data_IF_893195940833
#
_entry.id   IF_893195940833
#
_cell.length_a   1.000
_cell.length_b   1.000
_cell.length_c   1.000
_cell.angle_alpha   90.00
_cell.angle_beta   90.00
_cell.angle_gamma   90.00
#
_symmetry.space_group_name_H-M   'P 1'
#
loop_
_entity.id
_entity.type
_entity.pdbx_description
1 polymer ?
#
# COMPACT_ATOMS: atom_id res chain seq x y z
N UNK A 1 -8.35 17.72 -31.87
CA UNK A 1 -9.08 18.90 -31.10
C UNK A 1 -8.29 18.91 -29.47
N UNK A 2 -8.35 20.09 -28.69
CA UNK A 2 -8.05 19.66 -27.17
C UNK A 2 -9.66 19.75 -26.84
N UNK A 3 -10.15 19.01 -25.47
CA UNK A 3 -11.58 19.03 -25.24
C UNK A 3 -11.34 20.25 -24.04
N UNK A 4 -12.27 20.91 -24.62
CA UNK A 4 -12.91 21.99 -23.16
C UNK A 4 -13.02 21.34 -21.45
N UNK A 5 -13.28 22.51 -21.00
CA UNK A 5 -12.76 21.81 -19.40
C UNK A 5 -14.18 21.61 -19.03
N UNK A 6 -15.29 21.41 -19.42
CA UNK A 6 -16.34 20.94 -19.46
C UNK A 6 -16.78 19.21 -19.72
N UNK A 7 -16.23 18.85 -20.96
CA UNK A 7 -15.95 18.11 -21.48
C UNK A 7 -14.75 16.94 -20.47
N UNK A 8 -13.96 17.58 -20.22
CA UNK A 8 -12.94 16.70 -19.04
C UNK A 8 -13.75 16.59 -17.51
N UNK A 9 -14.48 17.68 -17.14
CA UNK A 9 -15.41 17.71 -16.36
C UNK A 9 -16.54 16.32 -16.47
N UNK A 10 -17.08 16.29 -17.00
CA UNK A 10 -17.61 15.22 -17.69
C UNK A 10 -17.22 13.39 -17.69
N UNK A 11 -16.10 13.64 -18.39
CA UNK A 11 -14.98 12.74 -18.76
C UNK A 11 -14.84 12.03 -16.78
N UNK A 12 -14.03 12.98 -16.05
CA UNK A 12 -14.27 12.86 -14.19
C UNK A 12 -15.32 12.50 -13.36
N UNK A 13 -16.43 13.35 -13.59
CA UNK A 13 -17.60 12.81 -12.96
C UNK A 13 -18.18 11.07 -13.14
N UNK A 14 -18.25 10.60 -14.72
CA UNK A 14 -17.93 9.67 -14.99
C UNK A 14 -17.19 8.82 -14.79
N UNK A 15 -16.08 8.92 -14.62
CA UNK A 15 -15.38 8.21 -13.58
C UNK A 15 -15.65 7.93 -12.60
N UNK A 16 -16.10 9.05 -11.54
CA UNK A 16 -15.95 9.10 -10.01
C UNK A 16 -17.86 8.20 -10.02
N UNK A 17 -18.57 8.19 -10.93
CA UNK A 17 -20.01 7.50 -10.89
C UNK A 17 -19.68 6.12 -11.03
N UNK A 18 -18.35 5.83 -12.18
CA UNK A 18 -18.02 4.40 -11.66
C UNK A 18 -17.13 3.90 -10.54
N UNK A 19 -16.70 4.39 -9.38
CA UNK A 19 -16.13 4.71 -8.39
C UNK A 19 -14.76 4.93 -8.41
N UNK A 20 -14.33 5.42 -9.60
CA UNK A 20 -12.82 5.91 -9.31
C UNK A 20 -12.16 6.95 -8.61
N UNK A 21 -12.63 6.98 -7.11
CA UNK A 21 -12.38 7.73 -6.04
C UNK A 21 -10.66 8.08 -5.93
N UNK A 22 -9.74 7.34 -6.22
CA UNK A 22 -8.38 7.77 -5.70
C UNK A 22 -8.03 8.46 -6.66
N UNK A 23 -7.18 10.10 -6.21
CA UNK A 23 -6.99 11.22 -6.80
C UNK A 23 -5.62 10.55 -7.98
N UNK A 24 -4.75 9.81 -7.69
CA UNK A 24 -3.45 9.42 -8.61
C UNK A 24 -3.71 8.95 -9.45
N UNK A 25 -5.05 7.72 -9.19
CA UNK A 25 -5.60 6.95 -10.38
C UNK A 25 -6.38 7.74 -11.59
N UNK A 26 -7.59 8.50 -10.48
CA UNK A 26 -8.66 9.45 -11.46
C UNK A 26 -7.40 10.38 -12.10
N UNK A 27 -6.28 10.82 -12.11
CA UNK A 27 -5.49 12.04 -13.01
C UNK A 27 -5.17 11.02 -14.35
N UNK A 28 -4.45 9.88 -13.87
CA UNK A 28 -4.04 9.10 -15.22
C UNK A 28 -4.73 8.64 -16.29
N UNK A 29 -6.28 8.05 -15.38
CA UNK A 29 -7.07 7.76 -16.18
C UNK A 29 -7.69 8.48 -17.28
N UNK A 30 -7.94 9.77 -16.37
CA UNK A 30 -8.30 10.97 -17.40
C UNK A 30 -8.11 11.38 -18.30
N UNK A 31 -6.49 11.71 -18.24
CA UNK A 31 -5.55 12.11 -19.16
C UNK A 31 -5.36 11.04 -20.29
N UNK A 32 -5.77 9.75 -19.51
CA UNK A 32 -5.88 8.63 -20.70
C UNK A 32 -7.27 8.34 -21.94
N UNK A 33 -8.26 8.65 -21.46
CA UNK A 33 -9.31 8.92 -21.68
C UNK A 33 -9.77 10.20 -22.56
N UNK A 34 -8.84 11.27 -22.15
CA UNK A 34 -9.27 12.23 -22.87
C UNK A 34 -8.31 12.51 -24.30
N UNK A 35 -6.81 12.10 -24.04
CA UNK A 35 -6.15 11.75 -25.07
C UNK A 35 -7.22 10.84 -26.53
N UNK A 36 -7.50 9.83 -25.89
CA UNK A 36 -8.45 8.68 -26.80
C UNK A 36 -9.46 9.18 -27.09
N UNK A 37 -10.40 10.38 -26.49
CA UNK A 37 -11.32 11.22 -27.45
C UNK A 37 -11.18 12.06 -28.36
N UNK A 38 -10.02 12.77 -28.01
CA UNK A 38 -8.94 13.86 -28.64
C UNK A 38 -8.49 13.09 -29.88
N UNK A 39 -7.95 11.92 -29.86
CA UNK A 39 -7.44 11.06 -31.14
C UNK A 39 -8.24 10.77 -31.61
N UNK A 40 -9.41 10.41 -30.89
CA UNK A 40 -10.77 9.61 -32.35
C UNK A 40 -11.49 10.82 -32.37
N UNK A 41 -11.86 11.59 -32.00
CA UNK A 41 -12.74 13.02 -32.74
C UNK A 41 -11.40 13.73 -33.75
N UNK A 42 -10.36 13.34 -33.93
CA UNK A 42 -9.63 14.27 -34.40
C UNK A 42 -9.43 13.47 -36.10
N UNK A 43 -9.70 11.98 -35.91
CA UNK A 43 -8.97 10.92 -36.60
C UNK A 43 -10.20 10.61 -37.54
N UNK A 44 -11.59 10.08 -36.69
CA UNK A 44 -13.02 9.80 -37.46
C UNK A 44 -13.83 10.84 -37.49
N UNK A 45 -13.53 12.02 -37.60
CA UNK A 45 -13.98 12.93 -37.49
C UNK A 45 -16.09 13.41 -36.90
N UNK A 46 -15.67 12.03 -35.70
CA UNK A 46 -17.04 12.35 -35.04
C UNK A 46 -17.14 13.21 -34.02
N UNK A 47 -18.51 13.67 -33.48
CA UNK A 47 -18.62 14.65 -32.49
C UNK A 47 -17.60 13.69 -31.26
N UNK A 48 -17.81 15.16 -29.94
CA UNK A 48 -17.76 14.42 -29.06
C UNK A 48 -18.37 13.42 -27.86
N UNK A 49 -19.42 13.67 -28.41
CA UNK A 49 -20.51 13.13 -27.62
C UNK A 49 -20.41 11.01 -27.98
N UNK A 50 -20.06 10.86 -29.38
CA UNK A 50 -20.52 10.02 -30.28
C UNK A 50 -18.74 9.25 -29.57
N UNK A 51 -17.64 9.56 -29.39
CA UNK A 51 -16.60 9.12 -29.53
C UNK A 51 -16.13 9.63 -27.63
N UNK A 52 -16.75 10.48 -26.86
CA UNK A 52 -17.15 9.88 -25.53
C UNK A 52 -17.67 8.46 -25.12
N UNK A 53 -19.18 8.17 -25.66
CA UNK A 53 -19.49 6.60 -25.65
C UNK A 53 -18.63 5.70 -25.88
N UNK A 54 -18.06 5.86 -27.22
CA UNK A 54 -17.23 4.47 -27.47
C UNK A 54 -15.82 4.65 -27.06
N UNK A 55 -15.48 5.65 -26.61
CA UNK A 55 -14.17 5.40 -25.38
C UNK A 55 -14.66 4.73 -23.93
N UNK A 56 -15.72 5.14 -23.74
CA UNK A 56 -16.05 5.00 -22.16
C UNK A 56 -16.54 3.36 -22.41
N UNK A 57 -17.43 2.57 -23.40
CA UNK A 57 -17.89 1.40 -23.87
C UNK A 57 -16.62 0.79 -23.78
N UNK A 58 -15.57 1.03 -24.19
CA UNK A 58 -13.74 0.64 -24.51
C UNK A 58 -13.07 0.45 -22.62
N UNK A 59 -13.53 1.22 -22.12
CA UNK A 59 -12.95 1.49 -20.48
C UNK A 59 -13.88 0.43 -19.70
N UNK A 60 -14.94 -0.07 -20.21
CA UNK A 60 -16.49 -0.74 -19.24
C UNK A 60 -15.50 -1.63 -18.21
N UNK A 61 -14.61 -2.90 -19.32
CA UNK A 61 -14.00 -3.64 -18.81
C UNK A 61 -12.79 -3.52 -17.60
N UNK A 62 -12.62 -2.53 -17.52
CA UNK A 62 -11.41 -2.19 -16.74
C UNK A 62 -11.87 -1.12 -15.27
N UNK A 63 -13.10 -0.43 -15.94
CA UNK A 63 -14.36 0.16 -14.90
C UNK A 63 -15.24 -0.63 -14.08
N UNK A 64 -15.50 -2.03 -14.61
CA UNK A 64 -16.18 -2.82 -13.49
C UNK A 64 -15.51 -3.14 -12.57
N UNK A 65 -16.47 -3.42 -11.46
CA UNK A 65 -16.24 -4.33 -10.06
C UNK A 65 -15.41 -4.97 -10.08
N UNK A 66 -14.40 -5.00 -9.16
CA UNK A 66 -13.66 -6.17 -9.29
C UNK A 66 -12.97 -6.49 -7.02
N UNK A 67 -12.71 -7.38 -7.34
CA UNK A 67 -12.23 -7.26 -5.76
C UNK A 67 -11.24 -8.59 -5.36
N UNK A 68 -9.85 -8.71 -4.80
CA UNK A 68 -8.85 -9.27 -4.88
C UNK A 68 -8.74 -10.00 -3.10
N UNK A 69 -10.00 -11.02 -2.93
CA UNK A 69 -9.49 -10.89 -1.47
C UNK A 69 -8.24 -11.41 -0.79
N UNK A 70 -7.47 -11.86 -1.44
CA UNK A 70 -6.49 -12.67 -0.71
C UNK A 70 -5.04 -11.35 -0.55
N UNK A 71 -5.35 -10.62 -1.40
CA UNK A 71 -4.26 -9.16 -1.46
C UNK A 71 -4.58 -7.98 -0.75
N UNK A 72 -6.18 -7.41 -1.03
CA UNK A 72 -6.56 -6.76 -0.42
C UNK A 72 -7.47 -6.59 0.50
N UNK A 73 -8.21 -8.21 1.06
CA UNK A 73 -9.10 -8.64 1.57
C UNK A 73 -10.27 -8.69 0.54
N UNK A 74 -11.21 -9.53 1.35
CA UNK A 74 -12.41 -9.96 1.00
C UNK A 74 -13.57 -9.03 0.93
N UNK A 75 -13.98 -8.14 1.76
CA UNK A 75 -14.68 -7.04 2.06
C UNK A 75 -15.05 -5.78 1.25
N UNK A 76 -13.33 -5.87 0.33
CA UNK A 76 -12.73 -4.38 -0.81
C UNK A 76 -13.20 -5.21 -1.77
N UNK A 77 -13.97 -4.18 -2.60
CA UNK A 77 -14.61 -3.66 -4.25
C UNK A 77 -14.16 -2.52 -4.69
N UNK A 78 -13.83 -2.32 -6.02
CA UNK A 78 -13.45 -1.17 -6.78
C UNK A 78 -13.26 -1.36 -8.09
N UNK A 79 -13.40 -0.20 -8.66
CA UNK A 79 -12.92 -0.70 -10.53
C UNK A 79 -12.11 -1.39 -10.24
N UNK A 80 -11.89 -2.27 -11.49
CA UNK A 80 -10.86 -3.21 -11.75
C UNK A 80 -9.43 -2.98 -11.71
N UNK A 81 -9.64 -1.47 -12.94
CA UNK A 81 -8.31 -0.81 -12.80
C UNK A 81 -7.39 -0.26 -11.55
N UNK A 82 -8.27 0.15 -10.53
CA UNK A 82 -7.92 0.77 -8.97
C UNK A 82 -7.70 -0.85 -8.52
N UNK A 83 -8.13 -2.07 -8.57
CA UNK A 83 -7.79 -3.19 -7.93
C UNK A 83 -6.86 -4.23 -8.50
N UNK A 84 -6.60 -4.12 -9.03
CA UNK A 84 -5.75 -4.68 -10.81
C UNK A 84 -3.93 -4.12 -10.13
N UNK A 85 -3.99 -2.71 -9.89
CA UNK A 85 -3.19 -2.16 -9.74
C UNK A 85 -2.25 -1.95 -7.64
N UNK A 86 -3.21 -2.08 -7.47
CA UNK A 86 -3.33 -2.00 -5.43
C UNK A 86 -2.75 -3.70 -6.04
N UNK A 87 -3.53 -4.79 -6.02
CA UNK A 87 -3.27 -6.46 -6.06
C UNK A 87 -1.69 -6.39 -6.51
N UNK A 88 -1.24 -5.94 -7.67
CA UNK A 88 0.10 -6.45 -8.20
C UNK A 88 0.97 -5.18 -7.21
N UNK A 89 1.06 -4.32 -7.15
CA UNK A 89 2.09 -3.47 -5.67
C UNK A 89 1.78 -4.69 -4.60
N UNK A 90 0.96 -4.50 -3.81
CA UNK A 90 0.39 -5.45 -2.79
C UNK A 90 1.69 -6.68 -2.83
N UNK A 91 1.35 -7.69 -4.16
CA UNK A 91 1.93 -8.93 -4.36
C UNK A 91 3.23 -8.54 -4.64
N UNK A 92 3.89 -8.15 -5.37
CA UNK A 92 4.80 -7.71 -5.19
C UNK A 92 5.86 -7.25 -4.25
N UNK A 93 5.72 -6.40 -3.94
CA UNK A 93 5.93 -6.08 -2.11
C UNK A 93 5.93 -7.57 -1.36
N UNK A 94 5.27 -8.29 -1.05
CA UNK A 94 4.87 -9.34 -0.45
C UNK A 94 5.87 -10.51 -0.73
N UNK A 95 6.76 -10.97 -2.04
CA UNK A 95 7.81 -11.20 -1.62
C UNK A 95 8.77 -10.62 -1.69
N UNK A 96 9.00 -9.30 -1.79
CA UNK A 96 10.33 -9.11 -0.99
C UNK A 96 10.17 -9.06 0.55
N UNK A 97 9.24 -9.07 0.69
CA UNK A 97 9.13 -9.30 2.28
C UNK A 97 9.02 -10.38 2.92
N UNK A 98 9.05 -11.52 2.03
CA UNK A 98 9.32 -13.10 2.51
C UNK A 98 10.84 -13.61 2.16
N UNK A 99 11.07 -12.28 1.07
CA UNK A 99 12.74 -13.04 0.54
C UNK A 99 13.73 -12.73 1.05
N UNK A 100 13.53 -11.32 2.01
CA UNK A 100 14.57 -10.38 2.71
C UNK A 100 14.43 -10.74 3.98
N UNK A 101 13.30 -11.84 4.32
CA UNK A 101 13.18 -11.77 5.55
C UNK A 101 14.41 -13.13 6.05
N UNK A 102 14.51 -14.10 5.20
CA UNK A 102 15.19 -14.99 5.04
C UNK A 102 16.47 -15.18 5.56
N UNK A 103 17.12 -14.45 4.58
CA UNK A 103 18.88 -13.87 5.20
C UNK A 103 18.92 -13.54 6.98
N UNK A 104 18.09 -11.70 7.02
CA UNK A 104 18.03 -11.55 8.46
C UNK A 104 16.86 -12.73 9.76
N UNK A 105 16.73 -13.66 9.12
CA UNK A 105 16.32 -14.45 10.16
C UNK A 105 17.95 -15.95 10.61
N UNK A 106 18.51 -16.08 9.39
CA UNK A 106 19.78 -16.72 9.67
C UNK A 106 20.70 -16.06 10.06
N UNK A 107 20.65 -14.94 9.90
CA UNK A 107 21.88 -13.86 10.72
C UNK A 107 21.56 -13.78 11.93
N UNK A 108 20.59 -13.50 12.63
CA UNK A 108 19.78 -13.32 13.77
C UNK A 108 19.86 -14.36 14.94
N UNK A 109 20.14 -16.03 13.99
CA UNK A 109 19.45 -17.14 14.90
C UNK A 109 20.95 -17.23 14.54
N UNK A 110 22.15 -17.17 13.81
CA UNK A 110 23.59 -17.87 14.25
C UNK A 110 24.14 -16.89 15.58
N UNK A 111 23.72 -14.92 15.48
CA UNK A 111 23.90 -14.56 16.20
C UNK A 111 23.36 -14.65 17.92
N UNK A 112 22.41 -15.30 18.01
CA UNK A 112 21.82 -16.22 19.08
C UNK A 112 22.53 -17.05 19.51
N UNK A 113 22.59 -17.98 18.49
CA UNK A 113 23.34 -19.46 18.69
C UNK A 113 24.69 -19.72 19.46
N UNK A 114 25.42 -18.30 18.57
CA UNK A 114 27.45 -18.19 18.72
C UNK A 114 26.75 -17.41 20.27
N UNK A 115 26.44 -16.39 20.86
CA UNK A 115 26.91 -15.34 21.87
C UNK A 115 25.91 -16.10 23.03
N UNK A 116 24.87 -17.17 23.19
CA UNK A 116 23.91 -17.48 23.67
C UNK A 116 23.95 -17.36 25.42
N UNK A 117 24.33 -15.96 25.62
CA UNK A 117 24.70 -15.63 26.97
C UNK A 117 22.78 -15.22 27.39
N UNK A 118 22.55 -15.12 29.09
CA UNK A 118 21.32 -14.26 29.55
C UNK A 118 21.48 -13.16 29.47
N UNK A 119 22.75 -12.77 29.26
CA UNK A 119 23.19 -11.30 28.82
C UNK A 119 22.48 -10.60 27.32
N UNK A 120 23.52 -11.57 26.86
CA UNK A 120 23.18 -10.94 25.69
C UNK A 120 20.98 -11.45 25.36
N UNK A 121 20.81 -12.19 25.68
CA UNK A 121 19.34 -12.66 25.02
C UNK A 121 18.36 -11.37 25.79
N UNK A 122 18.78 -10.63 27.10
CA UNK A 122 18.36 -9.67 27.67
C UNK A 122 18.38 -8.56 26.71
N UNK A 123 19.39 -8.20 26.44
CA UNK A 123 19.70 -7.31 25.55
C UNK A 123 19.19 -6.78 24.55
N UNK A 124 19.03 -8.11 24.13
CA UNK A 124 18.44 -8.52 22.22
C UNK A 124 17.27 -8.11 22.62
N UNK A 125 16.11 -8.74 24.05
CA UNK A 125 15.50 -8.53 23.75
C UNK A 125 14.67 -7.34 24.40
N UNK A 126 15.47 -6.39 24.96
CA UNK A 126 15.24 -5.02 25.05
C UNK A 126 15.32 -3.77 23.91
N UNK A 127 16.26 -4.54 22.89
CA UNK A 127 16.30 -3.69 21.75
C UNK A 127 15.32 -3.92 20.74
N UNK A 128 14.51 -5.64 20.89
CA UNK A 128 13.04 -5.30 19.82
C UNK A 128 12.15 -4.62 20.50
N UNK A 129 11.51 -4.96 21.90
CA UNK A 129 10.73 -3.93 22.33
C UNK A 129 11.14 -2.30 21.96
N UNK A 130 12.22 -2.29 22.26
CA UNK A 130 12.14 -0.82 21.63
C UNK A 130 12.49 -0.14 20.43
N UNK A 131 12.44 -1.21 19.15
CA UNK A 131 11.99 -0.85 17.72
C UNK A 131 10.63 -1.15 18.10
N UNK A 132 10.10 -2.16 18.68
CA UNK A 132 8.70 -1.85 18.42
C UNK A 132 7.86 -0.76 18.78
N UNK A 133 7.87 -0.39 20.19
CA UNK A 133 7.96 0.44 20.59
C UNK A 133 8.03 2.34 19.07
N UNK A 134 9.01 2.36 18.41
CA UNK A 134 9.15 3.65 17.94
C UNK A 134 8.18 3.52 16.63
N UNK A 135 8.03 1.63 15.87
CA UNK A 135 7.62 1.48 15.38
C UNK A 135 5.78 1.90 15.32
N UNK A 136 5.47 1.50 16.26
CA UNK A 136 4.46 2.19 16.99
C UNK A 136 3.95 4.02 16.68
N UNK A 137 5.07 4.54 17.22
CA UNK A 137 5.15 5.65 17.38
C UNK A 137 5.35 6.87 16.15
N UNK A 138 5.94 6.02 15.15
CA UNK A 138 6.69 6.71 13.41
C UNK A 138 5.13 6.39 12.70
N UNK A 139 4.77 4.61 13.22
CA UNK A 139 3.20 4.91 12.29
C UNK A 139 1.85 5.86 12.90
N UNK A 140 1.70 6.12 14.01
CA UNK A 140 1.02 7.05 14.71
C UNK A 140 1.20 8.56 13.67
N UNK A 141 2.39 9.29 13.91
CA UNK A 141 3.22 9.99 13.25
C UNK A 141 2.52 9.79 11.80
N UNK A 142 3.02 9.16 10.99
CA UNK A 142 2.35 8.91 9.56
C UNK A 142 0.71 8.74 9.25
N UNK A 143 0.02 8.22 10.36
CA UNK A 143 -1.51 8.46 10.21
C UNK A 143 -1.72 9.90 10.34
N UNK A 144 -1.42 11.06 11.22
CA UNK A 144 -1.33 12.02 11.48
C UNK A 144 -1.15 13.01 10.26
N UNK A 145 -0.36 12.66 9.70
CA UNK A 145 0.52 13.53 7.83
C UNK A 145 -0.29 12.99 7.12
N UNK A 146 -0.94 11.88 6.88
CA UNK A 146 -1.84 11.63 5.78
C UNK A 146 -3.38 11.87 6.07
N UNK A 147 -3.78 12.30 7.18
CA UNK A 147 -5.13 12.74 7.89
C UNK A 147 -4.60 14.32 7.46
N UNK A 148 -3.75 15.13 7.59
CA UNK A 148 -4.04 16.40 7.36
C UNK A 148 -3.61 16.87 5.59
N UNK A 149 -3.73 15.96 4.70
CA UNK A 149 -3.37 15.99 3.61
C UNK A 149 -5.10 16.14 3.01
N UNK A 150 -6.30 15.04 3.64
CA UNK A 150 -7.45 15.07 3.04
C UNK A 150 -7.66 14.16 1.22
N UNK A 151 -6.53 14.51 0.66
CA UNK A 151 -6.33 13.94 -0.78
C UNK A 151 -6.75 12.37 -0.47
N UNK A 152 -7.60 11.45 -1.31
CA UNK A 152 -7.39 10.06 -1.31
C UNK A 152 -6.82 9.45 -2.47
N UNK A 153 -5.67 8.98 -1.75
CA UNK A 153 -4.74 7.77 -2.96
C UNK A 153 -4.84 6.86 -2.49
N UNK A 154 -4.59 5.82 -3.76
CA UNK A 154 -4.12 4.58 -3.61
C UNK A 154 -3.31 4.28 -2.30
N UNK A 155 -2.15 4.82 -2.02
CA UNK A 155 -1.00 5.28 -1.16
C UNK A 155 -2.11 5.15 0.04
N UNK A 156 -2.38 6.32 0.27
CA UNK A 156 -2.94 6.35 1.67
C UNK A 156 -4.16 5.09 2.46
N UNK A 157 -4.80 4.83 1.50
CA UNK A 157 -5.89 4.19 1.47
C UNK A 157 -4.86 2.47 2.05
N UNK A 158 -3.68 1.92 1.45
CA UNK A 158 -3.17 1.11 1.54
C UNK A 158 -2.63 1.43 2.87
N UNK A 159 -1.82 2.81 2.92
CA UNK A 159 -1.20 2.47 4.81
C UNK A 159 -2.23 1.90 5.76
N UNK A 160 -3.49 2.94 5.41
CA UNK A 160 -4.09 3.20 6.99
C UNK A 160 -4.87 1.11 7.08
N UNK A 161 -5.10 0.69 5.69
CA UNK A 161 -5.53 -0.64 5.73
C UNK A 161 -4.87 -1.47 6.96
N UNK A 162 -3.28 -0.98 6.34
CA UNK A 162 -2.34 -2.51 6.67
C UNK A 162 -1.49 -1.90 7.70
N UNK A 163 -1.49 -0.72 8.50
CA UNK A 163 -0.87 -0.02 9.60
C UNK A 163 -1.54 -0.40 10.93
N UNK A 164 -2.91 -0.63 10.71
CA UNK A 164 -3.60 -0.93 11.51
C UNK A 164 -3.39 -2.02 12.29
N UNK A 165 -2.76 -3.19 11.78
CA UNK A 165 -1.76 -4.43 12.36
C UNK A 165 -0.96 -3.84 13.53
N UNK A 166 -0.27 -2.80 13.14
CA UNK A 166 0.38 -2.44 14.37
C UNK A 166 0.34 -2.58 15.62
N UNK A 167 -1.20 -1.87 15.52
CA UNK A 167 -1.39 -1.62 16.66
C UNK A 167 -1.75 -2.67 18.33
N UNK A 168 -1.77 -3.94 17.40
CA UNK A 168 -2.15 -5.40 17.49
C UNK A 168 -0.64 -5.72 18.22
N UNK A 169 0.59 -5.47 17.81
CA UNK A 169 1.54 -6.09 17.92
C UNK A 169 2.06 -6.22 19.72
N UNK A 170 1.51 -4.84 20.60
CA UNK A 170 2.20 -4.99 21.55
C UNK A 170 0.90 -5.65 22.53
N UNK A 171 -0.06 -5.95 21.96
CA UNK A 171 -1.01 -7.15 22.14
C UNK A 171 0.18 -8.57 22.80
N UNK A 172 0.65 -8.76 21.59
CA UNK A 172 1.77 -10.32 21.37
C UNK A 172 2.84 -9.54 21.80
N UNK A 173 3.87 -8.57 22.15
CA UNK A 173 4.28 -8.35 23.35
C UNK A 173 4.30 -8.59 24.46
N UNK A 174 2.62 -7.98 25.34
CA UNK A 174 2.49 -7.78 26.73
C UNK A 174 1.61 -9.83 27.13
N UNK A 175 1.31 -10.38 26.43
CA UNK A 175 0.85 -11.79 26.30
C UNK A 175 2.09 -12.45 26.47
N UNK A 176 3.43 -11.94 26.17
CA UNK A 176 4.39 -13.12 26.39
C UNK A 176 4.77 -13.72 25.23
N UNK A 177 4.18 -13.52 24.20
CA UNK A 177 4.04 -15.00 22.79
C UNK A 177 5.48 -14.44 21.89
N UNK A 178 6.08 -12.57 22.38
CA UNK A 178 7.45 -12.76 21.57
C UNK A 178 8.50 -13.07 22.79
N UNK A 179 9.17 -14.36 22.91
CA UNK A 179 9.21 -15.28 24.07
C UNK A 179 10.26 -14.50 24.87
N UNK A 180 9.90 -14.29 26.03
CA UNK A 180 10.56 -14.14 27.47
C UNK A 180 11.18 -14.95 27.45
N UNK A 181 11.72 -16.58 27.17
CA UNK A 181 12.77 -17.26 27.33
C UNK A 181 12.91 -17.68 25.54
N UNK A 182 14.03 -17.14 25.20
CA UNK A 182 14.63 -17.48 23.64
C UNK A 182 15.96 -18.38 25.00
N UNK A 183 16.15 -18.65 25.83
CA UNK A 183 16.85 -20.08 26.18
C UNK A 183 16.44 -21.39 26.42
N UNK A 184 15.26 -21.96 26.38
CA UNK A 184 14.19 -22.92 26.52
C UNK A 184 13.39 -23.28 25.61
N UNK A 185 13.32 -22.78 24.09
CA UNK A 185 12.30 -23.41 23.19
C UNK A 185 13.34 -23.91 22.27
N UNK A 186 12.42 -24.79 21.49
CA UNK A 186 13.14 -25.49 20.10
C UNK A 186 13.89 -24.70 18.92
N UNK A 187 14.72 -24.97 18.53
CA UNK A 187 15.82 -24.32 17.63
C UNK A 187 14.70 -23.63 16.57
N UNK A 188 13.59 -24.80 16.07
CA UNK A 188 12.80 -25.04 14.94
C UNK A 188 11.57 -23.60 15.11
N UNK A 189 11.41 -23.70 16.13
CA UNK A 189 10.01 -22.29 17.21
C UNK A 189 10.78 -21.15 17.17
N UNK A 190 11.74 -21.50 17.41
CA UNK A 190 12.80 -19.53 17.74
C UNK A 190 13.31 -19.07 16.31
N UNK A 191 13.34 -20.15 15.62
CA UNK A 191 13.67 -19.82 14.14
C UNK A 191 12.28 -19.06 13.17
N UNK A 192 11.22 -19.94 13.47
CA UNK A 192 10.56 -18.97 13.05
C UNK A 192 9.85 -17.94 13.48
N UNK A 193 9.52 -17.30 14.63
CA UNK A 193 9.17 -16.40 15.56
C UNK A 193 10.19 -15.22 14.87
N UNK A 194 11.77 -15.47 15.10
CA UNK A 194 12.25 -14.68 14.49
C UNK A 194 12.23 -14.45 13.05
N UNK A 195 11.70 -15.42 11.81
CA UNK A 195 11.71 -15.14 10.91
C UNK A 195 10.28 -14.30 10.76
N UNK A 196 9.17 -14.61 11.24
CA UNK A 196 7.79 -13.84 11.57
C UNK A 196 8.16 -12.33 12.21
N UNK A 197 9.19 -11.90 12.95
CA UNK A 197 9.94 -11.20 13.72
C UNK A 197 10.40 -9.69 11.96
N UNK A 198 11.41 -10.22 11.80
CA UNK A 198 11.81 -9.78 10.47
C UNK A 198 11.03 -9.41 9.37
N UNK A 199 9.29 -10.35 9.21
CA UNK A 199 8.65 -9.98 8.33
C UNK A 199 7.86 -8.69 8.37
N UNK A 200 7.36 -8.83 9.81
CA UNK A 200 6.80 -7.85 10.32
C UNK A 200 7.51 -6.43 10.19
N UNK A 201 9.00 -6.47 10.96
CA UNK A 201 9.70 -5.49 10.42
C UNK A 201 9.85 -4.97 9.01
N UNK A 202 10.06 -5.19 7.89
CA UNK A 202 10.10 -5.36 6.86
C UNK A 202 8.73 -4.98 5.95
N UNK A 203 7.68 -5.35 6.20
CA UNK A 203 6.26 -4.60 6.10
C UNK A 203 6.00 -3.12 6.56
N UNK A 204 6.40 -3.35 7.61
CA UNK A 204 6.27 -1.41 7.83
C UNK A 204 7.48 -0.70 7.62
N UNK A 205 8.71 -0.78 7.32
CA UNK A 205 9.43 -0.15 6.46
C UNK A 205 9.14 0.11 5.16
N UNK A 206 8.40 -0.91 4.30
CA UNK A 206 7.22 -0.99 3.10
C UNK A 206 5.96 0.34 3.42
N UNK A 207 5.51 0.10 4.40
CA UNK A 207 3.96 0.83 4.46
C UNK A 207 4.86 2.03 4.94
N UNK A 208 6.35 2.63 5.14
CA UNK A 208 6.56 4.06 5.11
C UNK A 208 6.46 4.51 3.90
N UNK A 209 7.11 3.88 2.91
CA UNK A 209 6.71 4.21 1.51
C UNK A 209 6.29 4.55 0.67
N UNK A 210 4.83 4.22 1.20
CA UNK A 210 3.44 4.66 0.68
C UNK A 210 3.21 6.01 1.44
N UNK A 211 3.57 6.43 2.67
CA UNK A 211 3.51 7.71 3.46
C UNK A 211 4.25 8.47 1.86
N UNK A 212 5.57 8.21 2.08
CA UNK A 212 6.37 8.88 0.81
C UNK A 212 5.71 9.46 -0.70
N UNK A 213 5.72 7.90 -1.08
CA UNK A 213 4.16 8.46 -2.28
C UNK A 213 3.04 8.69 -2.53
N UNK A 214 2.58 8.96 -1.31
CA UNK A 214 1.25 9.46 -1.22
C UNK A 214 1.60 11.07 -1.01
N UNK A 215 2.65 11.67 -0.08
CA UNK A 215 3.36 13.13 -0.22
C UNK A 215 3.43 13.34 -1.71
N UNK A 216 4.14 12.85 -2.32
CA UNK A 216 4.72 12.80 -3.54
C UNK A 216 3.25 12.94 -4.53
N UNK A 217 2.68 12.31 -4.76
CA UNK A 217 0.93 12.51 -5.28
C UNK A 217 0.83 13.56 -5.04
N UNK A 218 0.68 13.91 -3.95
CA UNK A 218 0.00 15.37 -3.30
C UNK A 218 0.51 16.79 -4.11
N UNK A 219 1.92 16.91 -3.85
CA UNK A 219 3.17 17.43 -4.02
C UNK A 219 2.96 17.97 -5.82
N UNK A 220 2.86 16.73 -6.73
CA UNK A 220 2.64 16.58 -8.14
C UNK A 220 1.81 17.76 -8.71
N UNK A 221 -0.01 16.89 -7.40
CA UNK A 221 -1.12 17.88 -7.94
C UNK A 221 -1.18 19.34 -7.75
N UNK A 222 -0.33 19.81 -6.45
CA UNK A 222 -0.35 21.12 -6.39
C UNK A 222 0.19 21.77 -7.60
N UNK A 223 1.58 21.54 -7.76
CA UNK A 223 2.32 22.23 -8.82
C UNK A 223 1.43 22.33 -10.27
N UNK A 224 0.55 21.27 -10.79
CA UNK A 224 -0.07 20.80 -12.05
C UNK A 224 -1.28 22.07 -11.78
N UNK A 225 -1.54 23.06 -10.87
CA UNK A 225 -2.80 23.78 -10.17
C UNK A 225 -2.23 25.19 -10.19
N UNK A 226 -1.25 25.22 -9.91
CA UNK A 226 0.05 26.41 -9.97
C UNK A 226 0.44 27.43 -11.46
#
# INVERSE_FOLDING_TARGET
MKLTTEQIAQIEETLVFNGLIYDDIKLEVTDHIASEIEEKTINEEVSFELAFKEVFEKWKPELRPASYGLWLGRSYSGPKIIMDKMARYTKSRFWYITLGAIPLTLIATAFIHFFNTETFIYFFTKAIRILFATEVFLVTIAWIIIWKYKSKTTFSYLFKKRSVLVFFQPLLLGVGLVPIKLMNIDADVQMGFIYVFFMILLFFMIDFVLVFQHIRVIKKQSLSKS
#
